data_IF_156456055785
#
_entry.id   IF_156456055785
#
_cell.length_a   1.000
_cell.length_b   1.000
_cell.length_c   1.000
_cell.angle_alpha   90.00
_cell.angle_beta   90.00
_cell.angle_gamma   90.00
#
_symmetry.space_group_name_H-M   'P 1'
#
loop_
_entity.id
_entity.type
_entity.pdbx_description
1 polymer ?
#
# COMPACT_ATOMS: atom_id res chain seq x y z
N UNK A 1 23.12 -4.83 -10.26
CA UNK A 1 21.96 -4.56 -9.20
C UNK A 1 22.22 -3.11 -8.28
N UNK A 2 21.38 -2.23 -7.96
CA UNK A 2 21.60 -1.38 -7.42
C UNK A 2 20.31 -0.73 -6.32
N UNK A 3 20.53 -0.66 -5.01
CA UNK A 3 19.55 -0.45 -4.07
C UNK A 3 19.65 0.63 -3.46
N UNK A 4 19.29 2.16 -4.31
CA UNK A 4 19.34 3.45 -3.37
C UNK A 4 18.28 3.57 -2.13
N UNK A 5 18.73 4.12 -1.35
CA UNK A 5 18.00 4.55 0.14
C UNK A 5 18.10 6.11 0.42
N UNK A 6 16.97 7.07 0.03
CA UNK A 6 17.22 8.01 0.53
C UNK A 6 15.87 8.66 2.16
N UNK A 7 16.39 8.99 2.63
CA UNK A 7 15.69 9.57 4.35
C UNK A 7 15.81 10.71 4.50
N UNK A 8 15.06 11.48 4.90
CA UNK A 8 14.69 12.48 5.52
C UNK A 8 13.90 12.73 6.48
N UNK A 9 14.42 13.46 7.50
CA UNK A 9 13.25 13.01 8.80
C UNK A 9 13.60 15.06 9.32
N UNK A 10 12.34 15.70 9.73
CA UNK A 10 11.97 16.96 9.81
C UNK A 10 11.56 17.25 10.97
N UNK A 11 11.41 18.21 12.20
CA UNK A 11 11.18 18.48 13.03
C UNK A 11 10.76 20.02 13.13
N UNK A 12 9.48 20.13 13.59
CA UNK A 12 8.93 21.61 14.00
C UNK A 12 8.09 21.60 14.77
N UNK A 13 8.55 22.45 16.02
CA UNK A 13 8.06 22.03 17.23
C UNK A 13 7.03 20.43 17.82
N UNK A 14 5.79 20.55 17.59
CA UNK A 14 5.59 19.14 18.04
C UNK A 14 5.40 18.79 16.74
N UNK A 15 5.45 18.92 15.25
CA UNK A 15 5.44 18.17 14.78
C UNK A 15 6.33 17.70 14.26
N UNK A 16 6.42 16.66 13.27
CA UNK A 16 7.05 15.58 12.60
C UNK A 16 6.74 15.31 11.37
N UNK A 17 8.16 14.91 10.60
CA UNK A 17 8.00 14.50 9.16
C UNK A 17 9.33 13.30 8.99
N UNK A 18 8.66 12.36 8.24
CA UNK A 18 9.79 11.82 7.67
C UNK A 18 9.39 11.50 5.91
N UNK A 19 10.46 11.54 5.14
CA UNK A 19 10.28 11.16 3.75
C UNK A 19 10.76 9.98 3.80
N UNK A 20 10.82 8.58 2.85
CA UNK A 20 11.57 7.79 2.55
C UNK A 20 11.67 7.28 1.31
N UNK A 21 12.54 7.10 0.75
CA UNK A 21 12.16 6.80 -1.21
C UNK A 21 13.79 5.72 -0.72
N UNK A 22 13.14 4.38 -1.21
CA UNK A 22 14.04 2.84 -1.76
C UNK A 22 13.44 2.73 -2.98
N UNK A 23 15.06 2.16 -4.04
CA UNK A 23 14.68 1.43 -5.00
C UNK A 23 15.21 0.16 -5.07
N UNK A 24 15.04 -1.15 -5.61
CA UNK A 24 15.85 -2.02 -6.35
C UNK A 24 15.99 -1.80 -7.81
N UNK A 25 16.88 -2.11 -8.52
CA UNK A 25 17.19 -2.56 -9.47
C UNK A 25 18.34 -3.52 -9.75
N UNK A 26 17.79 -4.58 -10.91
CA UNK A 26 18.21 -5.48 -11.22
C UNK A 26 18.02 -5.91 -12.86
N UNK A 27 19.22 -6.42 -13.44
CA UNK A 27 19.81 -6.34 -14.22
C UNK A 27 19.91 -8.01 -14.39
N UNK A 28 19.61 -8.85 -15.01
CA UNK A 28 20.15 -10.40 -14.72
C UNK A 28 20.72 -10.50 -16.57
N UNK A 29 22.09 -10.88 -16.49
CA UNK A 29 22.53 -11.17 -17.57
C UNK A 29 22.46 -12.27 -18.69
N UNK A 30 21.81 -13.59 -17.98
CA UNK A 30 21.33 -14.65 -18.14
C UNK A 30 20.03 -14.62 -18.72
N UNK A 31 18.58 -13.84 -18.30
CA UNK A 31 17.73 -13.81 -18.66
C UNK A 31 17.21 -12.12 -18.99
N UNK A 32 17.01 -11.37 -19.68
CA UNK A 32 16.86 -9.65 -19.68
C UNK A 32 15.20 -9.79 -19.24
N UNK A 33 14.75 -10.38 -19.51
CA UNK A 33 13.42 -10.79 -19.45
C UNK A 33 12.69 -11.19 -17.84
N UNK A 34 13.74 -11.10 -16.90
CA UNK A 34 13.71 -11.16 -15.73
C UNK A 34 14.05 -9.50 -14.85
N UNK A 35 14.19 -8.46 -15.74
CA UNK A 35 15.17 -6.94 -15.30
C UNK A 35 13.52 -6.89 -14.47
N UNK A 36 14.47 -6.05 -13.22
CA UNK A 36 13.01 -5.47 -13.01
C UNK A 36 13.38 -3.88 -11.88
N UNK A 37 12.63 -3.09 -12.00
CA UNK A 37 12.91 -1.55 -11.32
C UNK A 37 11.82 -1.78 -10.04
N UNK A 38 12.08 -1.83 -9.16
CA UNK A 38 11.03 -1.59 -8.08
C UNK A 38 11.07 -0.51 -7.37
N UNK A 39 10.19 0.30 -6.74
CA UNK A 39 10.25 1.98 -6.23
C UNK A 39 9.53 1.48 -4.96
N UNK A 40 9.96 2.21 -3.85
CA UNK A 40 8.88 2.48 -2.56
C UNK A 40 8.94 3.84 -2.00
N UNK A 41 7.79 4.42 -2.07
CA UNK A 41 8.07 5.84 -1.03
C UNK A 41 6.98 5.65 -0.12
N UNK A 42 7.81 6.32 0.99
CA UNK A 42 7.00 6.81 2.64
C UNK A 42 7.15 8.15 2.68
N UNK A 43 5.51 8.76 2.99
CA UNK A 43 5.64 9.86 3.77
C UNK A 43 4.79 10.07 4.96
N UNK A 44 5.02 10.22 6.14
CA UNK A 44 4.86 10.61 7.10
C UNK A 44 5.09 11.49 7.92
N UNK A 45 3.76 12.15 8.27
CA UNK A 45 3.46 13.70 8.63
C UNK A 45 2.62 13.62 9.89
N UNK A 46 3.11 14.10 10.95
CA UNK A 46 2.46 14.10 12.38
C UNK A 46 2.40 15.92 12.90
N UNK A 47 1.20 16.15 12.74
CA UNK A 47 0.72 17.82 13.64
C UNK A 47 0.39 17.59 14.75
N UNK A 48 0.34 18.77 15.69
CA UNK A 48 -0.15 19.09 16.82
C UNK A 48 -0.37 20.17 16.89
N UNK A 49 -1.85 20.05 17.46
CA UNK A 49 -2.51 21.68 17.89
C UNK A 49 -3.21 21.56 18.88
N UNK A 50 -2.10 22.61 19.74
CA UNK A 50 -2.06 22.26 21.06
C UNK A 50 -1.58 21.41 21.97
N UNK A 51 -2.49 20.58 22.99
CA UNK A 51 -2.20 20.21 23.92
C UNK A 51 -3.61 18.77 23.61
N UNK A 52 -4.64 18.53 22.75
CA UNK A 52 -5.66 18.15 23.02
C UNK A 52 -5.79 17.28 21.36
N UNK A 53 -5.40 17.88 19.99
CA UNK A 53 -5.49 17.81 19.07
C UNK A 53 -4.61 17.65 17.92
N UNK A 54 -4.68 15.95 17.93
CA UNK A 54 -3.21 15.89 17.18
C UNK A 54 -4.16 15.16 15.54
N UNK A 55 -2.99 15.09 14.34
CA UNK A 55 -3.38 14.75 12.95
C UNK A 55 -2.36 14.10 12.22
N UNK A 56 -2.59 12.92 11.85
CA UNK A 56 -1.20 12.07 11.01
C UNK A 56 -1.56 11.69 9.77
N UNK A 57 -0.79 11.66 8.98
CA UNK A 57 -0.90 11.51 7.34
C UNK A 57 -0.15 10.54 7.61
N UNK A 58 -0.30 9.45 6.59
CA UNK A 58 1.10 8.14 6.35
C UNK A 58 0.26 7.47 4.76
N UNK A 59 1.49 7.93 4.20
CA UNK A 59 1.27 7.51 2.39
C UNK A 59 2.40 6.96 2.05
N UNK A 60 2.22 5.59 1.89
CA UNK A 60 3.13 4.50 0.87
C UNK A 60 2.13 4.17 -0.33
N UNK A 61 3.49 4.72 -1.52
CA UNK A 61 3.76 4.09 -2.63
C UNK A 61 4.85 3.03 -2.92
N UNK A 62 4.17 1.96 -3.58
CA UNK A 62 5.00 0.82 -3.49
C UNK A 62 4.89 0.27 -5.35
N UNK A 63 5.70 0.22 -6.22
CA UNK A 63 5.76 0.41 -7.64
C UNK A 63 6.54 -0.94 -7.15
N UNK A 64 6.20 -2.39 -7.45
CA UNK A 64 7.19 -3.69 -7.30
C UNK A 64 6.92 -4.25 -8.95
N UNK A 65 7.52 -6.19 -8.95
CA UNK A 65 7.40 -6.34 -9.72
C UNK A 65 6.55 -8.45 -9.28
N UNK A 66 6.20 -8.92 -10.18
CA UNK A 66 5.39 -10.05 -9.84
C UNK A 66 6.77 -11.13 -10.50
N UNK A 67 7.52 -11.22 -9.91
CA UNK A 67 8.42 -12.92 -10.80
C UNK A 67 7.78 -13.80 -11.54
N UNK A 68 8.21 -14.12 -12.32
CA UNK A 68 7.49 -15.24 -13.36
C UNK A 68 7.64 -16.26 -12.35
N UNK A 69 6.02 -17.10 -12.68
CA UNK A 69 6.03 -18.20 -12.33
C UNK A 69 5.46 -17.91 -10.64
N UNK A 70 5.20 -17.08 -10.06
CA UNK A 70 4.60 -16.73 -8.41
C UNK A 70 3.16 -15.69 -8.96
N UNK A 71 2.41 -15.34 -8.01
CA UNK A 71 1.36 -14.69 -8.00
C UNK A 71 0.18 -15.25 -8.90
N UNK A 72 0.15 -14.34 -9.55
CA UNK A 72 -0.69 -14.35 -11.22
C UNK A 72 -0.57 -15.40 -11.95
N UNK A 73 1.21 -15.44 -11.94
CA UNK A 73 1.34 -16.52 -12.81
C UNK A 73 1.79 -17.71 -12.17
N UNK A 74 1.28 -18.39 -11.08
CA UNK A 74 1.86 -19.48 -10.52
C UNK A 74 1.24 -20.14 -11.22
N UNK A 75 2.32 -20.97 -11.52
CA UNK A 75 1.87 -22.74 -12.21
C UNK A 75 2.76 -22.50 -13.76
N UNK A 76 2.70 -21.36 -13.83
CA UNK A 76 2.59 -21.01 -15.62
C UNK A 76 4.22 -21.94 -15.51
N UNK A 77 4.20 -22.69 -17.20
CA UNK A 77 5.52 -23.24 -17.47
C UNK A 77 5.93 -22.09 -18.39
N UNK A 78 7.50 -22.03 -19.26
CA UNK A 78 8.44 -21.55 -19.63
C UNK A 78 7.29 -20.78 -21.20
N UNK A 79 6.92 -21.96 -21.33
CA UNK A 79 6.17 -21.85 -22.60
C UNK A 79 5.13 -20.98 -22.63
N UNK A 80 4.46 -20.87 -21.40
CA UNK A 80 3.01 -20.20 -21.73
C UNK A 80 3.68 -18.78 -21.05
N UNK A 81 4.67 -17.95 -20.45
CA UNK A 81 5.01 -16.84 -20.45
C UNK A 81 4.58 -16.02 -22.07
N UNK A 82 5.25 -16.53 -23.01
CA UNK A 82 5.38 -16.57 -24.31
C UNK A 82 3.76 -16.43 -25.10
N UNK A 83 3.40 -17.45 -24.56
CA UNK A 83 1.94 -17.78 -25.09
C UNK A 83 1.03 -16.43 -24.77
N UNK A 84 1.08 -16.32 -23.81
CA UNK A 84 0.37 -15.03 -22.86
C UNK A 84 0.82 -13.54 -23.02
N UNK A 85 2.09 -13.24 -23.93
CA UNK A 85 2.81 -11.98 -23.98
C UNK A 85 3.78 -11.40 -22.75
N UNK A 86 4.02 -12.56 -21.69
CA UNK A 86 4.84 -11.88 -20.45
C UNK A 86 6.03 -11.66 -21.19
N UNK A 87 6.50 -11.19 -21.86
CA UNK A 87 7.78 -10.71 -21.54
C UNK A 87 8.60 -9.88 -20.84
N UNK A 88 8.26 -9.20 -19.85
CA UNK A 88 9.05 -9.13 -18.60
C UNK A 88 8.02 -9.40 -17.22
N UNK A 89 8.46 -9.03 -16.01
CA UNK A 89 7.86 -9.13 -15.02
C UNK A 89 6.38 -8.27 -15.09
N UNK A 90 5.46 -8.80 -14.66
CA UNK A 90 4.01 -7.51 -14.16
C UNK A 90 4.56 -7.01 -13.26
N UNK A 91 4.22 -5.33 -13.31
CA UNK A 91 4.44 -4.70 -12.14
C UNK A 91 3.20 -4.21 -11.09
N UNK A 92 3.45 -4.41 -10.14
CA UNK A 92 2.20 -3.99 -9.42
C UNK A 92 2.44 -2.85 -8.79
N UNK A 93 1.04 -1.74 -8.35
CA UNK A 93 1.40 -0.47 -7.67
C UNK A 93 0.37 -0.89 -7.03
N UNK A 94 1.07 -0.80 -5.48
CA UNK A 94 0.38 -0.60 -4.06
C UNK A 94 0.24 0.39 -3.48
N UNK A 95 -0.78 1.21 -3.62
CA UNK A 95 -1.28 2.41 -2.64
C UNK A 95 -1.58 2.30 -1.15
N UNK A 96 -1.02 2.46 0.08
CA UNK A 96 -1.79 2.80 1.09
C UNK A 96 -1.42 4.20 1.96
N UNK A 97 -2.68 4.56 2.42
CA UNK A 97 -2.97 6.59 2.74
C UNK A 97 -3.69 5.97 4.35
N UNK A 98 -3.45 6.60 4.91
CA UNK A 98 -4.17 6.68 6.27
C UNK A 98 -4.03 8.22 6.76
N UNK A 99 -5.39 8.55 6.85
CA UNK A 99 -5.50 10.56 7.56
C UNK A 99 -5.64 10.02 8.99
N UNK A 100 -5.09 10.08 9.91
CA UNK A 100 -6.01 9.84 11.68
C UNK A 100 -6.10 11.51 11.88
N UNK A 101 -7.19 11.44 12.75
CA UNK A 101 -7.40 12.21 14.06
C UNK A 101 -7.10 12.17 15.29
N UNK A 102 -6.85 12.79 16.13
CA UNK A 102 -6.71 12.39 17.50
C UNK A 102 -7.35 13.65 18.13
N UNK A 103 -7.93 13.20 19.55
CA UNK A 103 -8.44 13.87 20.64
C UNK A 103 -8.19 13.26 21.46
N UNK A 104 -7.47 14.67 22.41
CA UNK A 104 -7.67 13.78 24.03
C UNK A 104 -5.85 14.24 24.03
N UNK A 105 -5.18 14.60 25.12
CA UNK A 105 -3.94 15.04 25.74
C UNK A 105 -2.89 13.84 25.37
N UNK A 106 -2.00 13.47 25.00
CA UNK A 106 -0.94 11.78 24.92
C UNK A 106 -1.29 11.07 26.52
N UNK A 107 -1.05 12.14 27.08
CA UNK A 107 -0.96 11.38 28.31
C UNK A 107 -1.94 10.88 29.35
N UNK A 108 -3.55 11.97 28.73
CA UNK A 108 -4.26 12.31 29.12
C UNK A 108 -5.53 10.57 30.03
N UNK A 109 -6.29 10.72 30.69
CA UNK A 109 -7.21 9.39 30.67
C UNK A 109 -8.17 8.96 29.52
N UNK A 110 -8.72 10.28 28.92
CA UNK A 110 -9.61 9.86 27.61
C UNK A 110 -8.85 10.47 26.69
N UNK A 111 -9.11 9.75 25.73
CA UNK A 111 -8.89 9.68 24.14
C UNK A 111 -9.71 9.28 22.51
N UNK A 112 -10.53 10.31 21.85
CA UNK A 112 -10.50 9.67 20.58
C UNK A 112 -9.69 9.84 19.70
N UNK A 113 -9.45 8.42 18.41
CA UNK A 113 -9.41 8.67 17.63
C UNK A 113 -10.25 8.35 15.90
N UNK A 114 -10.04 8.68 15.16
CA UNK A 114 -10.86 8.45 13.98
C UNK A 114 -9.72 8.20 12.73
N UNK A 115 -9.67 7.38 11.97
CA UNK A 115 -9.08 7.33 10.87
C UNK A 115 -9.38 6.80 9.60
N UNK A 116 -9.50 7.12 8.47
CA UNK A 116 -9.33 7.38 7.14
C UNK A 116 -8.37 6.20 6.66
N UNK A 117 -8.68 5.67 6.07
CA UNK A 117 -7.78 4.77 5.87
C UNK A 117 -8.23 4.32 3.99
N UNK A 118 -7.14 4.57 2.78
CA UNK A 118 -7.33 4.27 1.61
C UNK A 118 -6.29 2.97 1.02
N UNK A 119 -6.83 1.70 0.40
CA UNK A 119 -5.71 1.31 -0.28
C UNK A 119 -6.28 0.90 -1.54
N UNK A 120 -5.21 0.65 -2.32
CA UNK A 120 -5.66 0.16 -4.29
C UNK A 120 -4.31 -0.69 -4.59
N UNK A 121 -4.70 -1.53 -5.13
CA UNK A 121 -4.12 -2.61 -6.06
C UNK A 121 -3.97 -2.55 -7.59
N UNK A 122 -3.14 -2.63 -8.36
CA UNK A 122 -3.45 -1.99 -9.80
C UNK A 122 -1.91 -2.96 -10.64
N UNK A 123 -2.30 -3.28 -11.53
CA UNK A 123 -1.29 -3.69 -12.32
C UNK A 123 -0.70 -3.25 -13.67
N UNK A 124 0.72 -3.36 -13.73
CA UNK A 124 1.05 -2.32 -15.05
C UNK A 124 2.02 -3.60 -15.73
N UNK A 125 2.05 -2.66 -16.79
CA UNK A 125 3.62 -4.08 -18.02
C UNK A 125 2.45 -5.13 -18.36
N UNK A 126 1.43 -4.47 -18.94
CA UNK A 126 -0.04 -5.53 -19.02
C UNK A 126 0.23 -5.44 -20.76
N UNK A 127 0.50 -4.40 -21.68
CA UNK A 127 0.37 -4.37 -23.15
C UNK A 127 0.61 -4.81 -23.86
N UNK A 128 1.46 -5.81 -23.97
CA UNK A 128 2.01 -7.07 -24.52
C UNK A 128 1.14 -8.15 -24.14
N UNK A 129 0.68 -8.72 -22.93
CA UNK A 129 -0.61 -9.59 -22.57
C UNK A 129 -1.70 -9.22 -23.02
N UNK A 130 -2.21 -7.75 -23.59
CA UNK A 130 -3.23 -7.21 -23.95
C UNK A 130 -3.64 -7.53 -25.36
N UNK A 131 -2.50 -7.36 -25.79
CA UNK A 131 -2.15 -7.43 -27.11
C UNK A 131 -2.41 -9.13 -27.82
N UNK A 132 -1.58 -9.78 -26.84
CA UNK A 132 -1.48 -11.34 -27.03
C UNK A 132 -2.69 -12.48 -26.54
N UNK A 133 -2.81 -12.02 -25.33
CA UNK A 133 -4.25 -13.00 -24.65
C UNK A 133 -5.18 -11.98 -24.04
N UNK A 134 -6.18 -11.68 -24.70
CA UNK A 134 -7.23 -10.53 -23.99
C UNK A 134 -7.55 -11.32 -22.90
N UNK A 135 -7.74 -12.34 -22.83
CA UNK A 135 -8.89 -13.13 -21.58
C UNK A 135 -8.46 -13.10 -20.59
N UNK A 136 -6.39 -12.95 -21.18
CA UNK A 136 -5.57 -13.64 -19.68
C UNK A 136 -5.67 -11.50 -19.05
N UNK A 137 -5.61 -11.17 -19.41
CA UNK A 137 -5.12 -9.56 -19.27
C UNK A 137 -6.72 -9.02 -18.70
N UNK A 138 -7.75 -9.53 -19.10
CA UNK A 138 -9.19 -9.53 -18.28
C UNK A 138 -8.68 -10.09 -17.03
N UNK A 139 -8.53 -11.00 -16.62
CA UNK A 139 -8.44 -11.91 -15.46
C UNK A 139 -7.06 -11.11 -14.83
N UNK A 140 -6.19 -10.53 -15.36
CA UNK A 140 -5.07 -9.40 -14.28
C UNK A 140 -6.18 -8.52 -14.06
N UNK A 141 -6.69 -7.88 -14.89
CA UNK A 141 -7.61 -6.51 -14.45
C UNK A 141 -8.72 -6.62 -13.70
N UNK A 142 -9.28 -7.80 -13.35
CA UNK A 142 -10.22 -8.64 -11.88
C UNK A 142 -9.42 -8.93 -11.04
N UNK A 143 -8.21 -8.39 -11.05
CA UNK A 143 -7.58 -8.83 -9.85
C UNK A 143 -7.11 -7.10 -8.89
N UNK A 144 -7.46 -5.96 -9.82
CA UNK A 144 -7.58 -5.01 -9.23
C UNK A 144 -8.30 -4.36 -8.45
N UNK A 145 -8.08 -3.55 -7.68
CA UNK A 145 -8.97 -3.50 -6.04
C UNK A 145 -8.52 -2.33 -5.64
N UNK A 146 -9.98 -1.11 -4.77
CA UNK A 146 -9.37 -0.55 -4.03
C UNK A 146 -10.14 -0.61 -2.77
N UNK A 147 -9.89 -0.14 -1.39
CA UNK A 147 -10.58 -0.64 -0.25
C UNK A 147 -10.87 1.07 0.64
N UNK A 148 -11.76 1.13 0.93
CA UNK A 148 -11.87 2.01 2.28
C UNK A 148 -12.32 1.91 3.07
N UNK A 149 -11.69 2.23 4.16
CA UNK A 149 -11.88 2.16 5.92
C UNK A 149 -11.91 3.02 7.02
N UNK A 150 -12.95 3.20 7.69
CA UNK A 150 -13.31 4.10 8.64
C UNK A 150 -13.14 3.11 10.06
N UNK A 151 -11.98 3.84 10.91
CA UNK A 151 -11.56 3.21 12.24
C UNK A 151 -11.81 4.24 13.25
N UNK A 152 -13.07 4.21 13.88
CA UNK A 152 -12.89 5.04 15.06
C UNK A 152 -12.84 4.31 16.42
N UNK A 153 -12.26 5.13 17.88
CA UNK A 153 -11.57 4.47 18.71
C UNK A 153 -11.73 5.35 19.68
N UNK A 154 -12.15 5.25 20.78
CA UNK A 154 -12.25 5.47 22.00
C UNK A 154 -10.88 4.57 23.41
N UNK A 155 -10.58 5.29 23.79
CA UNK A 155 -9.71 5.10 24.75
C UNK A 155 -10.06 5.71 26.17
N UNK A 156 -9.95 5.03 27.29
CA UNK A 156 -10.40 5.61 28.41
C UNK A 156 -9.15 4.64 29.30
N UNK A 157 -8.43 5.66 30.20
CA UNK A 157 -7.45 4.96 31.17
C UNK A 157 -8.36 4.67 32.59
N UNK A 158 -8.76 3.85 32.87
CA UNK A 158 -9.36 3.55 34.27
C UNK A 158 -8.59 3.62 35.14
N UNK A 159 -7.66 3.03 35.58
CA UNK A 159 -6.42 2.95 36.46
C UNK A 159 -5.35 3.13 35.67
N UNK A 160 -3.96 3.48 36.80
CA UNK A 160 -3.07 3.95 36.46
C UNK A 160 -2.15 2.07 35.39
N UNK A 161 -2.94 1.22 35.94
CA UNK A 161 -2.66 -0.44 35.18
C UNK A 161 -3.84 -0.88 34.25
N UNK A 162 -4.83 -0.04 34.51
CA UNK A 162 -6.63 -0.56 33.48
C UNK A 162 -6.36 0.30 32.57
N UNK A 163 -6.74 0.05 31.12
CA UNK A 163 -7.45 0.81 30.27
C UNK A 163 -7.99 -0.07 29.03
N UNK A 164 -9.35 0.87 29.06
CA UNK A 164 -10.36 -0.10 27.69
C UNK A 164 -10.04 0.97 26.67
N UNK A 165 -10.25 -0.06 25.72
CA UNK A 165 -10.59 0.77 23.64
C UNK A 165 -11.29 0.06 23.23
N UNK A 166 -12.45 0.87 22.94
CA UNK A 166 -13.65 0.56 22.14
C UNK A 166 -13.12 0.72 20.76
N UNK A 167 -13.35 -0.01 19.80
CA UNK A 167 -12.76 -0.05 18.35
C UNK A 167 -14.10 -0.09 18.07
N UNK A 168 -14.70 0.62 16.69
CA UNK A 168 -15.47 0.27 15.56
C UNK A 168 -14.41 0.52 14.26
N UNK A 169 -14.87 -0.70 13.55
CA UNK A 169 -13.95 -0.89 12.08
C UNK A 169 -15.39 -1.39 10.91
N UNK A 170 -15.30 -0.34 10.13
CA UNK A 170 -16.07 -0.60 8.74
C UNK A 170 -15.07 -0.82 7.34
N UNK A 171 -14.66 -1.65 6.66
CA UNK A 171 -14.33 -1.94 4.95
C UNK A 171 -15.03 -2.19 4.67
N UNK A 172 -14.50 -1.84 3.15
CA UNK A 172 -15.34 -2.01 1.99
C UNK A 172 -14.61 -1.85 1.04
N UNK A 173 -14.09 -3.23 0.13
CA UNK A 173 -13.68 -3.50 -1.03
C UNK A 173 -13.75 -3.54 -2.17
N UNK A 174 -13.37 -3.00 -3.63
CA UNK A 174 -14.58 -2.68 -4.67
C UNK A 174 -13.77 -3.37 -5.58
N UNK A 175 -13.72 -4.48 -6.55
CA UNK A 175 -12.72 -4.84 -7.35
C UNK A 175 -13.08 -4.07 -8.94
N UNK A 176 -12.41 -3.39 -8.98
CA UNK A 176 -12.33 -2.46 -10.36
C UNK A 176 -13.16 -2.97 -11.55
N UNK A 177 -12.96 -4.50 -11.90
CA UNK A 177 -13.65 -5.22 -12.90
C UNK A 177 -13.89 -6.08 -12.82
N UNK A 178 -14.39 -6.53 -10.98
CA UNK A 178 -15.29 -7.77 -10.62
C UNK A 178 -16.28 -7.43 -9.61
N UNK A 179 -17.38 -6.61 -9.52
CA UNK A 179 -18.10 -6.43 -8.66
C UNK A 179 -18.95 -7.50 -7.90
N UNK A 180 -18.42 -9.07 -8.78
CA UNK A 180 -19.16 -10.27 -7.50
C UNK A 180 -18.04 -10.72 -6.63
N UNK A 181 -16.84 -9.58 -6.70
CA UNK A 181 -16.14 -10.35 -5.62
C UNK A 181 -15.58 -8.98 -4.41
N UNK A 182 -17.31 -7.72 -4.62
CA UNK A 182 -17.00 -6.91 -3.73
C UNK A 182 -17.29 -7.21 -2.46
N UNK A 183 -16.82 -6.52 -0.83
CA UNK A 183 -17.30 -6.68 0.11
C UNK A 183 -17.43 -5.70 1.26
#
# INVERSE_FOLDING_TARGET
SAAPVFSMVGERGQDKYLLMYSGDYRNYSSDSADNYNDHFFRFNGAWRYGQMHGLTLNLEDSIGHESRGRDITEGFLPNQFRQYGINSPLTNNFINSELRYSYGAPDGRGKAELALLYKKLTFGNTSDVQDTSPDFYNYIQQQEWHENSLVAEIFDQYTSRTRFRYSFITNQRHYDNNSEKDS
#
